data_IF_273162652492
#
_entry.id   IF_273162652492
#
_cell.length_a   1.000
_cell.length_b   1.000
_cell.length_c   1.000
_cell.angle_alpha   90.00
_cell.angle_beta   90.00
_cell.angle_gamma   90.00
#
_symmetry.space_group_name_H-M   'P 1'
#
loop_
_entity.id
_entity.type
_entity.pdbx_description
1 polymer ?
#
# COMPACT_ATOMS: atom_id res chain seq x y z
N UNK A 1 -4.85 -14.17 -21.45
CA UNK A 1 -5.20 -14.69 -20.43
C UNK A 1 -5.42 -13.00 -19.96
N UNK A 2 -6.60 -12.35 -19.39
CA UNK A 2 -7.58 -11.55 -19.49
C UNK A 2 -5.91 -11.65 -17.63
N UNK A 3 -5.44 -10.20 -17.38
CA UNK A 3 -4.18 -9.95 -16.41
C UNK A 3 -5.47 -9.22 -15.18
N UNK A 4 -5.66 -9.82 -14.09
CA UNK A 4 -6.44 -9.50 -13.44
C UNK A 4 -5.95 -8.25 -12.21
N UNK A 5 -6.66 -7.83 -11.39
CA UNK A 5 -6.14 -6.51 -10.56
C UNK A 5 -5.84 -7.51 -9.00
N UNK A 6 -4.95 -6.62 -9.00
CA UNK A 6 -4.45 -6.77 -7.78
C UNK A 6 -4.12 -5.82 -6.63
N UNK A 7 -4.34 -6.55 -4.97
CA UNK A 7 -4.13 -5.57 -3.84
C UNK A 7 -2.87 -6.21 -3.16
N UNK A 8 -1.47 -5.48 -2.88
CA UNK A 8 -0.39 -5.69 -2.47
C UNK A 8 -0.03 -5.37 -1.51
N UNK A 9 0.18 -6.11 -0.20
CA UNK A 9 0.41 -5.72 1.00
C UNK A 9 1.86 -6.52 1.52
N UNK A 10 2.83 -5.47 2.17
CA UNK A 10 4.03 -6.22 2.77
C UNK A 10 3.69 -6.64 3.85
N UNK A 11 4.20 -8.29 3.96
CA UNK A 11 4.19 -8.87 5.47
C UNK A 11 6.12 -9.44 5.53
N UNK A 12 6.00 -9.88 6.72
CA UNK A 12 7.48 -10.38 7.12
C UNK A 12 7.52 -11.51 6.08
N UNK A 13 7.35 -12.28 5.68
CA UNK A 13 7.58 -13.39 4.66
C UNK A 13 7.49 -12.71 3.23
N UNK A 14 7.40 -12.01 2.67
CA UNK A 14 7.26 -11.59 1.12
C UNK A 14 6.07 -10.69 1.00
N UNK A 15 5.23 -10.56 0.67
CA UNK A 15 4.16 -9.81 -0.29
C UNK A 15 2.76 -10.56 -0.47
N UNK A 16 1.90 -9.86 0.66
CA UNK A 16 0.50 -10.73 0.62
C UNK A 16 0.27 -9.96 -0.80
N UNK A 17 -0.23 -11.08 -1.99
CA UNK A 17 -0.99 -10.41 -2.97
C UNK A 17 -2.23 -11.26 -3.32
N UNK A 18 -3.55 -9.68 -2.84
CA UNK A 18 -4.92 -10.57 -3.27
C UNK A 18 -5.04 -10.36 -4.44
N UNK A 19 -6.17 -11.06 -5.13
CA UNK A 19 -6.94 -10.63 -6.82
C UNK A 19 -8.18 -11.62 -6.32
N UNK A 20 -9.08 -11.13 -7.86
CA UNK A 20 -10.31 -11.97 -7.73
C UNK A 20 -10.10 -13.61 -7.65
N UNK A 21 -10.44 -14.09 -6.29
CA UNK A 21 -11.06 -15.37 -6.54
C UNK A 21 -9.26 -15.96 -5.47
N UNK A 22 -8.65 -15.57 -5.55
CA UNK A 22 -7.44 -16.05 -4.55
C UNK A 22 -6.38 -15.10 -3.28
N UNK A 23 -5.60 -15.47 -2.75
CA UNK A 23 -4.44 -14.48 -1.96
C UNK A 23 -3.51 -15.33 -2.05
N UNK A 24 -2.46 -15.33 -1.78
CA UNK A 24 -0.99 -16.39 -1.70
C UNK A 24 -0.37 -14.82 -1.39
N UNK A 25 1.19 -15.64 -0.55
CA UNK A 25 2.63 -14.45 0.18
C UNK A 25 3.40 -14.99 -1.22
N UNK A 26 3.68 -13.79 -2.02
CA UNK A 26 5.04 -14.05 -2.46
C UNK A 26 6.28 -13.54 -2.32
N UNK A 27 7.40 -14.58 -2.07
CA UNK A 27 7.95 -13.88 -1.32
C UNK A 27 9.43 -12.92 -1.44
N UNK A 28 9.16 -11.82 -3.17
CA UNK A 28 9.70 -10.75 -3.39
C UNK A 28 8.97 -9.83 -4.08
N UNK A 29 9.34 -8.72 -4.52
CA UNK A 29 8.39 -7.67 -4.95
C UNK A 29 8.76 -7.74 -6.63
N UNK A 30 9.75 -9.00 -7.03
CA UNK A 30 10.02 -9.13 -8.12
C UNK A 30 8.62 -10.13 -9.07
N UNK A 31 8.54 -11.07 -8.23
CA UNK A 31 7.51 -12.40 -7.79
C UNK A 31 6.18 -11.60 -8.15
N UNK A 32 6.04 -10.25 -7.51
CA UNK A 32 4.68 -9.83 -7.76
C UNK A 32 4.56 -8.80 -9.17
N UNK A 33 5.74 -8.84 -9.65
CA UNK A 33 5.81 -8.65 -11.10
C UNK A 33 5.70 -9.17 -11.91
N UNK A 34 6.11 -10.13 -11.85
CA UNK A 34 6.16 -11.75 -12.81
C UNK A 34 4.72 -11.86 -13.08
N UNK A 35 3.71 -12.33 -11.78
CA UNK A 35 2.00 -12.04 -12.28
C UNK A 35 1.46 -11.39 -13.28
N UNK A 36 2.42 -10.29 -13.82
CA UNK A 36 1.85 -9.49 -15.17
C UNK A 36 0.04 -8.98 -14.25
N UNK A 37 -0.22 -8.62 -13.61
CA UNK A 37 -1.88 -7.90 -13.61
C UNK A 37 -1.89 -6.62 -14.09
N UNK A 38 -3.13 -6.82 -14.35
CA UNK A 38 -3.47 -5.51 -15.04
C UNK A 38 -3.09 -4.20 -14.55
N UNK A 39 -3.22 -4.04 -12.98
CA UNK A 39 -3.12 -3.12 -11.92
C UNK A 39 -2.83 -3.48 -10.61
N UNK A 40 -2.11 -3.26 -10.00
CA UNK A 40 -1.60 -3.80 -8.83
C UNK A 40 -1.64 -2.47 -7.82
N UNK A 41 -2.18 -2.44 -7.15
CA UNK A 41 -2.35 -1.32 -5.55
C UNK A 41 -1.54 -1.53 -4.65
N UNK A 42 -0.26 -1.13 -4.32
CA UNK A 42 0.54 -1.23 -3.51
C UNK A 42 0.97 -0.64 -2.18
N UNK A 43 0.95 -1.17 -1.37
CA UNK A 43 1.53 -0.57 0.02
C UNK A 43 2.76 -0.42 0.62
N UNK A 44 3.27 0.24 0.14
CA UNK A 44 5.29 1.13 -0.32
C UNK A 44 5.44 2.25 -1.03
N UNK A 45 5.83 3.04 -0.50
CA UNK A 45 5.86 4.17 -0.76
C UNK A 45 6.55 4.28 -1.93
N UNK A 46 5.88 4.81 -3.50
CA UNK A 46 6.75 4.94 -4.91
C UNK A 46 6.70 6.66 -5.33
N UNK A 47 7.71 6.74 -5.97
CA UNK A 47 8.60 7.87 -5.98
C UNK A 47 8.94 8.45 -4.59
N UNK A 48 10.27 9.02 -4.30
CA UNK A 48 11.00 8.84 -3.23
C UNK A 48 12.10 10.81 -3.45
N UNK A 49 11.12 11.78 -2.57
CA UNK A 49 12.36 12.68 -2.99
C UNK A 49 13.60 12.83 -2.07
N UNK A 50 14.06 13.37 -1.99
CA UNK A 50 15.72 13.70 -1.88
C UNK A 50 15.51 14.57 -0.07
N UNK A 51 14.78 15.43 -0.56
CA UNK A 51 13.80 16.15 0.97
C UNK A 51 12.92 16.42 0.60
N UNK A 52 12.60 16.72 2.39
CA UNK A 52 11.03 17.08 2.21
C UNK A 52 10.15 15.90 2.71
N UNK A 53 8.85 16.14 2.74
CA UNK A 53 8.23 15.06 3.37
C UNK A 53 7.16 15.14 1.46
N UNK A 54 6.21 14.34 0.88
CA UNK A 54 5.45 14.18 -0.36
C UNK A 54 3.99 14.43 -0.23
N UNK A 55 3.63 15.50 -0.92
CA UNK A 55 2.13 15.92 -1.08
C UNK A 55 1.31 14.99 -0.70
N UNK A 56 1.20 13.75 -1.61
CA UNK A 56 0.67 12.56 -0.71
C UNK A 56 0.43 12.18 0.38
N UNK A 57 1.70 12.25 1.24
CA UNK A 57 1.52 11.59 2.57
C UNK A 57 0.84 12.51 3.62
N UNK A 58 1.18 14.19 3.19
CA UNK A 58 0.02 14.91 3.96
C UNK A 58 -0.98 15.41 3.56
N UNK A 59 -1.51 14.82 2.54
CA UNK A 59 -3.19 14.79 2.21
C UNK A 59 -3.47 13.55 2.30
N UNK A 60 -2.71 12.39 2.54
CA UNK A 60 -3.23 11.40 3.45
C UNK A 60 -3.69 11.20 4.38
N UNK A 61 -2.74 11.69 5.26
CA UNK A 61 -2.86 11.87 6.78
C UNK A 61 -4.15 13.04 7.08
N UNK A 62 -4.26 14.13 5.81
CA UNK A 62 -5.71 14.99 6.43
C UNK A 62 -6.99 14.00 6.08
N UNK A 63 -6.72 13.52 5.35
CA UNK A 63 -8.03 12.24 4.84
C UNK A 63 -8.67 11.40 6.33
N UNK A 64 -7.88 10.69 6.79
CA UNK A 64 -7.73 9.90 7.71
C UNK A 64 -7.42 10.81 9.12
N UNK A 65 -7.75 11.53 9.31
CA UNK A 65 -7.96 12.51 10.50
C UNK A 65 -7.19 12.20 11.90
N UNK A 66 -7.54 11.45 12.89
CA UNK A 66 -6.98 10.76 14.17
C UNK A 66 -6.50 9.54 13.60
N UNK A 67 -6.78 9.05 12.82
CA UNK A 67 -5.80 7.74 12.05
C UNK A 67 -4.43 8.14 11.42
N UNK A 68 -4.11 9.69 11.27
CA UNK A 68 -2.87 10.06 10.71
C UNK A 68 -1.62 9.45 11.34
N UNK A 69 -1.50 9.16 12.17
CA UNK A 69 -0.39 8.44 12.78
C UNK A 69 0.08 7.51 11.58
N UNK A 70 -0.91 6.02 11.03
CA UNK A 70 -0.68 5.13 10.52
C UNK A 70 -0.12 5.45 8.70
N UNK A 71 -0.17 6.60 8.66
CA UNK A 71 0.64 7.00 7.49
C UNK A 71 1.68 7.82 8.04
N UNK A 72 2.76 6.68 8.10
CA UNK A 72 4.08 7.14 7.99
C UNK A 72 4.99 7.78 7.20
N UNK A 73 6.17 8.90 7.17
CA UNK A 73 6.55 9.35 6.11
C UNK A 73 7.30 8.98 5.20
N UNK A 74 6.89 9.09 3.69
CA UNK A 74 8.10 7.92 3.18
C UNK A 74 9.89 9.16 3.63
N UNK A 75 10.67 7.44 2.91
CA UNK A 75 12.43 8.09 3.60
C UNK A 75 12.32 9.09 2.52
N UNK A 76 13.81 9.56 2.60
CA UNK A 76 14.65 10.21 1.95
C UNK A 76 14.86 9.22 0.87
N UNK A 77 15.24 9.01 -0.41
CA UNK A 77 15.76 8.07 -1.27
C UNK A 77 17.40 8.00 -0.62
N UNK A 78 18.07 9.10 -0.12
CA UNK A 78 19.22 8.97 0.26
C UNK A 78 19.49 7.81 1.85
N UNK A 79 18.14 7.71 2.55
CA UNK A 79 18.26 6.83 3.23
C UNK A 79 17.67 5.45 3.10
N UNK A 80 17.93 5.09 1.81
CA UNK A 80 17.76 3.60 0.90
C UNK A 80 19.30 2.93 1.37
N UNK A 81 20.33 4.12 1.41
CA UNK A 81 21.74 3.71 0.96
C UNK A 81 22.00 3.26 2.52
N UNK A 82 21.67 3.54 3.56
CA UNK A 82 22.04 3.18 4.84
C UNK A 82 21.84 1.30 5.15
N UNK A 83 22.76 0.90 5.59
CA UNK A 83 22.79 -0.20 5.81
C UNK A 83 22.61 -1.05 7.03
N UNK A 84 22.43 -0.11 8.20
CA UNK A 84 22.43 -0.03 9.99
C UNK A 84 21.37 0.52 10.19
N UNK A 85 20.39 0.28 11.33
CA UNK A 85 19.88 1.30 11.73
C UNK A 85 21.00 1.69 13.07
N UNK A 86 20.94 3.11 13.33
CA UNK A 86 21.72 4.41 14.14
C UNK A 86 20.92 5.31 14.54
N UNK A 87 19.28 4.99 14.36
CA UNK A 87 18.53 6.07 14.95
C UNK A 87 18.01 7.31 13.44
N UNK A 88 18.44 6.88 12.49
CA UNK A 88 17.98 8.08 11.64
C UNK A 88 16.84 8.07 11.09
N UNK A 89 15.88 6.93 11.19
CA UNK A 89 14.49 7.07 11.33
C UNK A 89 13.69 6.49 12.16
N UNK A 90 12.04 6.33 12.48
CA UNK A 90 12.39 5.28 13.10
C UNK A 90 11.93 4.14 12.74
N UNK A 91 11.99 3.13 13.92
CA UNK A 91 11.81 1.61 14.40
C UNK A 91 10.85 1.18 12.78
N UNK A 92 9.55 1.40 13.01
CA UNK A 92 8.65 0.98 11.83
C UNK A 92 9.24 1.57 10.43
N UNK A 93 9.94 2.91 9.77
CA UNK A 93 9.98 2.38 9.17
C UNK A 93 11.60 1.84 8.71
N UNK A 94 12.49 1.82 9.16
CA UNK A 94 13.53 1.29 9.12
C UNK A 94 12.87 -0.99 8.90
N UNK A 95 12.16 -1.10 9.52
CA UNK A 95 11.72 -2.43 9.47
C UNK A 95 10.88 -2.39 7.83
N UNK A 96 10.49 -1.70 7.12
CA UNK A 96 9.88 -1.72 6.06
C UNK A 96 10.85 -1.19 5.09
N UNK A 97 11.92 -0.51 5.39
CA UNK A 97 12.75 -0.25 4.38
C UNK A 97 13.70 -1.20 3.36
N UNK A 98 13.37 -2.11 3.42
CA UNK A 98 14.02 -3.11 2.71
C UNK A 98 12.87 -3.50 1.67
N UNK A 99 11.69 -3.51 1.96
CA UNK A 99 10.50 -3.24 0.78
C UNK A 99 10.50 -2.14 -0.11
N UNK A 100 11.17 -1.11 0.59
CA UNK A 100 10.78 0.38 -0.14
C UNK A 100 11.90 -0.07 -1.09
N UNK A 101 13.09 -0.62 -0.73
CA UNK A 101 14.36 -1.20 -1.39
C UNK A 101 14.12 -1.50 -2.84
N UNK A 102 13.51 -2.74 -2.63
CA UNK A 102 13.01 -3.77 -3.50
C UNK A 102 12.34 -3.00 -4.62
N UNK A 103 11.10 -2.38 -4.23
CA UNK A 103 10.32 -1.67 -5.12
C UNK A 103 10.81 -0.35 -6.06
N UNK A 104 11.28 0.36 -5.29
CA UNK A 104 12.35 1.38 -5.72
C UNK A 104 13.46 1.08 -6.39
N UNK A 105 14.50 -0.25 -6.25
CA UNK A 105 14.77 -0.33 -7.23
C UNK A 105 14.34 -1.23 -8.94
N UNK A 106 12.61 -1.24 -8.91
CA UNK A 106 12.11 -2.10 -9.77
C UNK A 106 11.36 -1.47 -10.61
N UNK A 107 10.72 0.07 -9.82
CA UNK A 107 10.18 1.09 -10.08
C UNK A 107 10.80 2.00 -11.27
N UNK A 108 10.06 2.17 -12.32
CA UNK A 108 10.17 3.16 -13.85
C UNK A 108 8.90 3.74 -13.91
N UNK A 109 8.95 5.33 -14.38
CA UNK A 109 7.98 5.74 -15.14
C UNK A 109 6.56 5.22 -16.01
N UNK A 110 7.36 4.18 -16.37
CA UNK A 110 6.28 3.14 -17.32
C UNK A 110 5.43 2.27 -16.56
N UNK A 111 6.11 1.72 -15.36
CA UNK A 111 5.50 0.95 -14.61
C UNK A 111 4.40 1.24 -13.66
N UNK A 112 4.33 2.51 -13.59
CA UNK A 112 3.22 3.27 -12.88
C UNK A 112 1.96 3.56 -13.62
N UNK A 113 2.35 2.72 -14.78
CA UNK A 113 0.31 2.46 -15.48
C UNK A 113 -0.17 1.14 -15.01
N UNK A 114 0.94 0.40 -14.34
CA UNK A 114 0.22 -1.14 -14.06
C UNK A 114 0.44 -1.32 -12.55
N UNK A 115 1.51 -0.77 -11.82
CA UNK A 115 2.00 -0.67 -10.28
C UNK A 115 1.56 1.00 -9.70
N UNK A 116 0.65 0.69 -8.64
CA UNK A 116 0.64 2.38 -8.01
C UNK A 116 0.73 2.09 -6.11
N UNK A 117 0.67 3.10 -5.92
CA UNK A 117 0.79 3.37 -4.19
C UNK A 117 -0.55 3.62 -3.94
N UNK A 118 -1.06 2.44 -2.94
CA UNK A 118 -1.96 2.97 -1.82
C UNK A 118 -1.56 2.58 -0.88
N UNK A 119 -2.60 3.41 0.38
CA UNK A 119 -2.47 3.14 2.05
C UNK A 119 -3.60 2.66 2.44
N UNK A 120 -3.44 1.12 3.16
CA UNK A 120 -4.80 0.40 4.05
C UNK A 120 -5.76 1.50 4.22
N UNK A 121 -5.27 2.18 5.21
CA UNK A 121 -6.34 3.03 6.25
C UNK A 121 -6.82 3.95 5.42
N UNK A 122 -5.89 4.53 4.13
CA UNK A 122 -6.49 5.61 3.31
C UNK A 122 -7.94 5.13 2.43
N UNK A 123 -7.93 3.97 1.83
CA UNK A 123 -8.48 2.61 1.25
C UNK A 123 -9.76 2.09 2.13
N UNK A 124 -9.33 2.35 3.32
CA UNK A 124 -10.92 1.88 4.68
C UNK A 124 -11.14 3.15 4.47
N UNK A 125 -11.32 4.19 5.27
CA UNK A 125 -11.44 5.38 5.20
C UNK A 125 -12.47 5.45 3.91
N UNK A 126 -12.01 5.43 2.29
CA UNK A 126 -12.71 5.42 1.62
C UNK A 126 -13.85 4.75 1.46
N UNK A 127 -13.38 3.46 1.45
CA UNK A 127 -14.57 2.50 1.54
C UNK A 127 -15.53 2.17 2.24
N UNK A 128 -15.44 3.34 3.81
CA UNK A 128 -16.28 3.45 5.09
C UNK A 128 -16.94 4.83 4.69
N UNK A 129 -16.32 5.94 4.08
CA UNK A 129 -17.33 7.03 3.66
C UNK A 129 -16.66 8.05 4.83
N UNK A 130 -15.60 7.53 5.82
CA UNK A 130 -14.80 8.47 6.68
C UNK A 130 -13.54 7.61 7.38
N UNK A 131 -12.44 8.32 8.44
CA UNK A 131 -12.07 7.60 8.82
C UNK A 131 -12.09 6.19 9.69
N UNK A 132 -11.64 5.45 9.97
CA UNK A 132 -11.92 4.13 10.99
C UNK A 132 -12.11 4.51 12.82
N UNK A 133 -12.74 3.49 13.24
CA UNK A 133 -13.00 3.89 14.88
C UNK A 133 -11.71 3.31 15.68
N UNK A 134 -11.56 2.18 14.93
CA UNK A 134 -10.60 1.29 16.07
C UNK A 134 -9.11 1.21 15.16
N UNK A 135 -7.87 1.27 16.01
CA UNK A 135 -6.56 0.92 15.18
C UNK A 135 -6.76 -0.37 15.07
N UNK A 136 -6.25 -1.01 13.87
CA UNK A 136 -6.01 -2.33 13.29
C UNK A 136 -5.45 -3.52 14.33
N UNK A 137 -4.80 -3.08 15.22
CA UNK A 137 -4.27 -3.49 16.09
C UNK A 137 -5.11 -4.30 17.06
N UNK A 138 -6.28 -3.68 17.12
CA UNK A 138 -7.47 -4.19 18.17
C UNK A 138 -8.16 -4.85 17.62
N UNK A 139 -9.00 -6.17 18.35
CA UNK A 139 -10.12 -6.89 17.80
C UNK A 139 -11.05 -6.17 17.04
N UNK A 140 -11.61 -5.32 17.61
CA UNK A 140 -12.48 -4.12 17.28
C UNK A 140 -12.37 -3.60 16.13
N UNK A 141 -11.00 -3.36 15.45
CA UNK A 141 -10.56 -3.07 14.15
C UNK A 141 -10.00 -3.96 13.37
N UNK A 142 -9.90 -5.13 13.49
CA UNK A 142 -10.02 -6.08 12.94
C UNK A 142 -11.60 -6.30 12.31
N UNK A 143 -12.41 -6.62 13.55
CA UNK A 143 -13.64 -7.00 13.08
C UNK A 143 -14.45 -5.69 12.05
N UNK A 144 -14.01 -4.49 12.56
CA UNK A 144 -14.16 -2.99 11.92
C UNK A 144 -14.05 -3.32 10.06
N UNK A 145 -12.69 -3.30 10.14
CA UNK A 145 -12.05 -4.22 8.66
C UNK A 145 -13.00 -4.99 7.83
N UNK A 146 -12.89 -6.39 8.54
CA UNK A 146 -13.67 -7.40 8.00
C UNK A 146 -15.13 -7.14 7.43
N UNK A 147 -15.81 -6.54 8.46
CA UNK A 147 -17.24 -6.51 8.30
C UNK A 147 -17.45 -4.89 7.09
N UNK A 148 -16.53 -4.28 6.88
CA UNK A 148 -16.38 -3.72 5.58
C UNK A 148 -16.20 -4.25 3.98
N UNK A 149 -15.07 -5.19 4.58
CA UNK A 149 -14.73 -6.19 3.08
C UNK A 149 -16.00 -7.15 2.57
N UNK A 150 -16.15 -7.44 3.71
CA UNK A 150 -17.63 -8.73 3.67
C UNK A 150 -18.63 -8.57 2.26
N UNK A 151 -19.46 -7.52 2.12
CA UNK A 151 -19.62 -7.17 0.81
C UNK A 151 -19.52 -7.22 -0.27
N UNK A 152 -17.99 -6.83 -0.10
CA UNK A 152 -17.49 -6.73 -1.62
C UNK A 152 -16.72 -7.92 -1.89
N UNK A 153 -16.27 -8.49 -1.16
CA UNK A 153 -15.21 -9.86 -0.99
C UNK A 153 -15.83 -11.28 -0.86
N UNK A 154 -16.91 -11.34 0.26
CA UNK A 154 -17.43 -12.47 1.10
C UNK A 154 -16.47 -12.37 2.48
N UNK A 155 -16.03 -13.35 3.14
CA UNK A 155 -15.00 -14.14 4.18
C UNK A 155 -13.64 -14.06 3.16
N UNK A 156 -13.14 -13.15 3.82
CA UNK A 156 -11.63 -12.83 3.40
C UNK A 156 -11.13 -14.09 4.50
N UNK A 157 -10.19 -15.06 3.76
CA UNK A 157 -9.47 -15.98 3.83
C UNK A 157 -8.53 -15.86 4.62
N UNK A 158 -8.02 -16.33 5.83
CA UNK A 158 -6.90 -16.43 6.53
C UNK A 158 -6.10 -17.40 6.24
N UNK A 159 -4.21 -16.47 5.73
CA UNK A 159 -3.53 -16.79 5.17
C UNK A 159 -2.23 -17.40 6.34
N UNK A 160 -1.67 -18.38 6.09
CA UNK A 160 -0.78 -18.76 7.15
C UNK A 160 0.69 -18.50 7.14
N UNK A 161 1.18 -18.05 8.16
CA UNK A 161 2.21 -17.14 8.22
C UNK A 161 2.22 -15.70 8.06
N UNK A 162 1.04 -15.32 7.76
CA UNK A 162 1.29 -13.83 7.45
C UNK A 162 0.38 -13.02 8.63
N UNK A 163 0.52 -12.11 9.24
CA UNK A 163 -0.03 -11.38 9.90
C UNK A 163 -1.97 -11.17 9.24
N UNK A 164 -2.95 -11.36 10.80
CA UNK A 164 -4.33 -10.97 9.83
C UNK A 164 -4.89 -9.69 9.25
N UNK A 165 -4.21 -8.47 9.61
CA UNK A 165 -4.12 -7.24 9.19
C UNK A 165 -3.15 -6.97 7.60
N UNK A 166 -2.19 -7.66 7.68
CA UNK A 166 -1.75 -7.76 6.31
C UNK A 166 -2.81 -8.54 4.82
N UNK A 167 -3.05 -9.65 5.53
CA UNK A 167 -4.54 -10.01 4.08
C UNK A 167 -5.79 -8.62 3.83
N UNK A 168 -5.96 -8.41 5.03
CA UNK A 168 -7.05 -7.31 5.34
C UNK A 168 -6.57 -6.04 4.15
N UNK A 169 -5.16 -5.50 4.81
CA UNK A 169 -5.20 -4.43 3.87
C UNK A 169 -4.66 -4.51 2.18
N UNK A 170 -4.42 -6.07 1.82
CA UNK A 170 -4.34 -6.26 0.91
C UNK A 170 -5.53 -6.40 -0.58
N UNK A 171 -6.66 -6.83 0.83
CA UNK A 171 -7.71 -6.81 0.41
C UNK A 171 -8.60 -5.39 0.62
N UNK A 172 -8.02 -4.50 0.58
CA UNK A 172 -8.79 -3.27 0.39
C UNK A 172 -7.81 -2.64 -0.20
N UNK A 173 -6.98 -3.10 -0.92
CA UNK A 173 -6.00 -2.59 -1.93
C UNK A 173 -6.62 -2.80 -2.86
N UNK A 174 -7.13 -4.36 -3.44
CA UNK A 174 -7.83 -4.83 -4.18
C UNK A 174 -9.08 -4.16 -4.63
N UNK A 175 -9.70 -3.78 -3.83
CA UNK A 175 -10.97 -2.80 -3.79
C UNK A 175 -10.27 -1.40 -4.05
N UNK A 176 -9.46 -0.64 -3.82
CA UNK A 176 -8.81 0.27 -4.56
C UNK A 176 -8.73 0.30 -6.39
N UNK A 177 -7.97 -0.84 -6.17
CA UNK A 177 -7.61 -1.00 -8.05
C UNK A 177 -9.01 -1.93 -8.68
N UNK A 178 -10.00 -1.78 -7.87
CA UNK A 178 -11.26 -2.03 -8.84
C UNK A 178 -12.25 -0.23 -9.08
N UNK A 179 -11.64 0.54 -8.14
CA UNK A 179 -12.21 2.17 -8.29
C UNK A 179 -11.49 2.42 -9.48
N UNK A 180 -9.73 2.40 -9.61
CA UNK A 180 -9.65 2.92 -10.99
C UNK A 180 -9.51 2.09 -12.04
N UNK A 181 -9.78 0.97 -12.10
CA UNK A 181 -10.37 0.37 -13.45
C UNK A 181 -11.66 0.94 -13.49
N UNK A 182 -12.67 1.36 -12.84
CA UNK A 182 -13.79 2.04 -12.87
C UNK A 182 -13.79 3.62 -13.07
N UNK A 183 -12.56 4.11 -12.88
CA UNK A 183 -12.08 5.77 -12.86
C UNK A 183 -12.71 6.49 -11.83
N UNK A 184 -12.70 5.99 -10.57
CA UNK A 184 -13.77 6.02 -9.79
C UNK A 184 -12.60 6.29 -8.62
N UNK A 185 -11.31 6.45 -8.69
CA UNK A 185 -10.31 6.67 -7.54
C UNK A 185 -10.46 7.71 -7.12
N UNK A 186 -10.00 8.21 -6.08
CA UNK A 186 -9.01 9.28 -5.17
C UNK A 186 -7.36 9.16 -5.58
N UNK A 187 -6.82 10.52 -6.36
CA UNK A 187 -5.60 10.61 -6.20
C UNK A 187 -5.00 11.85 -5.06
N UNK A 188 -4.61 11.29 -4.65
CA UNK A 188 -3.99 12.29 -3.78
C UNK A 188 -2.25 12.45 -4.16
N UNK A 189 -1.88 13.72 -3.91
CA UNK A 189 -0.82 14.26 -4.20
C UNK A 189 -0.26 14.69 -6.14
N UNK A 190 -1.46 14.88 -6.46
CA UNK A 190 -1.58 14.74 -8.04
C UNK A 190 -0.62 15.57 -8.24
N UNK A 191 0.48 15.72 -9.79
CA UNK A 191 1.01 16.19 -10.28
C UNK A 191 2.56 16.55 -9.28
N UNK A 192 2.87 16.16 -8.39
CA UNK A 192 4.47 15.79 -7.67
C UNK A 192 5.19 14.10 -8.02
N UNK A 193 6.34 14.61 -8.52
CA UNK A 193 7.26 14.32 -8.50
C UNK A 193 8.87 13.79 -8.26
N UNK A 194 9.27 12.63 -8.30
CA UNK A 194 10.79 12.53 -7.97
C UNK A 194 11.52 12.71 -8.85
N UNK A 195 13.00 12.74 -8.30
CA UNK A 195 14.23 13.07 -9.38
C UNK A 195 13.93 11.74 -10.09
N UNK A 196 13.19 10.57 -10.61
CA UNK A 196 13.56 9.83 -11.33
C UNK A 196 12.46 9.90 -12.21
N UNK A 197 11.49 11.20 -12.21
CA UNK A 197 10.35 11.37 -12.58
C UNK A 197 9.08 10.52 -12.27
N UNK A 198 9.06 9.38 -11.36
CA UNK A 198 8.30 8.73 -10.63
C UNK A 198 6.69 9.82 -10.12
N UNK A 199 5.93 9.53 -10.45
CA UNK A 199 4.59 9.82 -9.55
C UNK A 199 4.78 9.96 -8.22
N UNK A 200 4.62 10.73 -7.22
CA UNK A 200 4.56 10.63 -5.70
C UNK A 200 2.40 11.02 -5.64
N UNK A 201 2.18 9.53 -5.30
CA UNK A 201 0.81 9.35 -5.31
C UNK A 201 0.35 8.57 -4.52
N UNK A 202 -0.78 8.62 -3.79
CA UNK A 202 -1.23 7.39 -3.09
C UNK A 202 -2.83 7.72 -3.91
N UNK A 203 -3.05 6.10 -3.97
CA UNK A 203 -4.23 6.04 -5.04
C UNK A 203 -5.36 5.23 -4.17
N UNK A 204 -6.59 5.70 -3.85
CA UNK A 204 -7.79 5.13 -3.23
C UNK A 204 -8.88 4.58 -3.44
#
# INVERSE_FOLDING_TARGET
>A
MTSGLAGVDGCRSGWVVAWEGGVQVLPTFAYVLSRRFELALIDVPIGLLEVGSRRCDTEARSLIGERRSSVFPAPSRSLLRSRRYAGQCSVQLWNILEKIREVDASMKPALQRRVREAHPEVSFALLNGGPLRYPKKQAAGETERRLLLRPVFGEVPRVPGTARDDVLDAYVLLWSARRVLHGQERVLGSGERDGRRLKCEIVG
#
